data_IF_961629897143
#
_entry.id   IF_961629897143
#
_cell.length_a   1.000
_cell.length_b   1.000
_cell.length_c   1.000
_cell.angle_alpha   90.00
_cell.angle_beta   90.00
_cell.angle_gamma   90.00
#
_symmetry.space_group_name_H-M   'P 1'
#
loop_
_entity.id
_entity.type
_entity.pdbx_description
1 polymer ?
#
# COMPACT_ATOMS: atom_id res chain seq x y z
N UNK A 1 15.31 9.43 -5.06
CA UNK A 1 15.21 8.33 -4.16
C UNK A 1 16.47 7.34 -3.98
N UNK A 2 17.55 6.73 -2.82
CA UNK A 2 17.89 6.34 -2.66
C UNK A 2 17.88 5.15 -1.70
N UNK A 3 18.65 4.17 -1.89
CA UNK A 3 18.63 3.51 -0.78
C UNK A 3 20.05 2.57 -0.94
N UNK A 4 20.30 2.60 0.29
CA UNK A 4 21.91 2.40 0.76
C UNK A 4 23.20 3.51 0.53
N UNK A 5 22.53 4.85 0.26
CA UNK A 5 23.13 5.86 0.43
C UNK A 5 23.77 5.95 -1.48
N UNK A 6 23.09 5.10 -2.55
CA UNK A 6 23.34 4.73 -3.51
C UNK A 6 21.42 5.53 -4.51
N UNK A 7 21.88 6.17 -5.45
CA UNK A 7 20.41 6.18 -6.47
C UNK A 7 19.95 5.14 -7.19
N UNK A 8 18.33 5.02 -6.64
CA UNK A 8 17.97 4.03 -7.03
C UNK A 8 16.55 4.56 -7.97
N UNK A 9 16.74 4.02 -8.93
CA UNK A 9 15.42 3.81 -10.02
C UNK A 9 14.61 2.63 -9.46
N UNK A 10 13.38 2.92 -9.75
CA UNK A 10 12.09 1.71 -9.72
C UNK A 10 12.24 0.84 -10.53
N UNK A 11 11.96 -0.05 -11.14
CA UNK A 11 11.46 -0.82 -12.05
C UNK A 11 10.64 -1.78 -11.82
N UNK A 12 9.66 -1.09 -11.62
CA UNK A 12 8.71 -1.96 -10.84
C UNK A 12 7.64 -3.01 -11.26
N UNK A 13 6.80 -3.89 -10.93
CA UNK A 13 5.66 -4.54 -11.12
C UNK A 13 5.23 -4.85 -9.96
N UNK A 14 3.60 -4.90 -9.66
CA UNK A 14 2.93 -5.69 -8.75
C UNK A 14 1.79 -6.53 -9.46
N UNK A 15 1.37 -7.56 -8.21
CA UNK A 15 0.41 -8.44 -8.57
C UNK A 15 -0.66 -8.29 -7.49
N UNK A 16 -1.89 -8.32 -7.57
CA UNK A 16 -2.71 -9.22 -6.55
C UNK A 16 -2.97 -10.44 -6.70
N UNK A 17 -3.22 -10.72 -4.88
CA UNK A 17 -3.36 -11.85 -4.40
C UNK A 17 -2.32 -12.50 -4.18
N UNK A 18 -1.74 -13.07 -2.62
CA UNK A 18 -0.70 -13.15 -1.98
C UNK A 18 -0.82 -14.07 -1.13
N UNK A 19 -0.97 -16.03 -0.99
CA UNK A 19 -0.60 -16.36 -0.18
C UNK A 19 0.76 -16.68 0.18
N UNK A 20 1.69 -17.16 0.85
CA UNK A 20 2.59 -17.12 1.79
C UNK A 20 3.43 -17.53 0.23
N UNK A 21 2.74 -18.86 -0.32
CA UNK A 21 3.50 -19.61 -1.11
C UNK A 21 3.71 -18.95 -2.17
N UNK A 22 2.59 -18.33 -3.12
CA UNK A 22 3.22 -17.45 -4.41
C UNK A 22 4.27 -16.57 -3.44
N UNK A 23 4.63 -16.04 -2.54
CA UNK A 23 5.18 -14.81 -2.79
C UNK A 23 6.82 -14.98 -3.42
N UNK A 24 7.23 -15.73 -2.88
CA UNK A 24 8.63 -16.29 -2.99
C UNK A 24 8.88 -16.22 -4.81
N UNK A 25 8.06 -17.04 -5.50
CA UNK A 25 8.14 -17.33 -6.98
C UNK A 25 7.84 -15.90 -7.42
N UNK A 26 7.06 -15.25 -7.27
CA UNK A 26 5.97 -14.08 -7.86
C UNK A 26 8.03 -12.53 -7.46
N UNK A 27 8.47 -13.18 -6.43
CA UNK A 27 10.01 -12.11 -6.07
C UNK A 27 11.03 -12.61 -7.50
N UNK A 28 10.89 -14.11 -7.34
CA UNK A 28 11.67 -14.73 -8.13
C UNK A 28 11.68 -14.10 -9.69
N UNK A 29 10.75 -14.44 -10.01
CA UNK A 29 10.11 -13.95 -11.66
C UNK A 29 10.11 -12.49 -11.58
N UNK A 30 10.27 -11.47 -10.71
CA UNK A 30 10.41 -10.05 -10.63
C UNK A 30 12.10 -10.15 -10.96
N UNK A 31 12.62 -10.18 -10.60
CA UNK A 31 14.29 -10.49 -10.28
C UNK A 31 14.46 -10.56 -11.44
N UNK A 32 13.88 -11.96 -12.52
CA UNK A 32 14.47 -12.64 -13.60
C UNK A 32 13.95 -11.49 -14.86
N UNK A 33 13.42 -10.52 -14.67
CA UNK A 33 12.91 -9.83 -15.66
C UNK A 33 13.99 -8.24 -15.37
N UNK A 34 14.61 -8.17 -14.53
CA UNK A 34 15.27 -7.35 -13.74
C UNK A 34 14.60 -6.01 -13.24
N UNK A 35 13.60 -6.88 -12.70
CA UNK A 35 12.74 -5.26 -11.86
C UNK A 35 13.84 -5.45 -10.54
N UNK A 36 12.91 -4.40 -9.37
CA UNK A 36 13.32 -4.35 -8.41
C UNK A 36 12.77 -3.89 -7.13
N UNK A 37 12.08 -3.27 -8.03
CA UNK A 37 10.39 -3.02 -6.90
C UNK A 37 9.01 -3.29 -7.45
N UNK A 38 8.21 -3.88 -5.80
CA UNK A 38 6.61 -4.13 -6.11
C UNK A 38 5.82 -3.11 -4.90
N UNK A 39 4.70 -3.17 -5.56
CA UNK A 39 4.07 -2.64 -4.26
C UNK A 39 2.94 -3.66 -3.83
N UNK A 40 2.25 -3.17 -2.30
CA UNK A 40 1.35 -4.11 -1.95
C UNK A 40 -0.17 -2.92 -1.39
N UNK A 41 -0.93 -3.23 -1.54
CA UNK A 41 -2.46 -2.47 -1.04
C UNK A 41 -2.54 -2.23 0.68
N UNK A 42 -2.11 -3.39 1.27
CA UNK A 42 -2.19 -3.23 2.46
C UNK A 42 -0.88 -3.63 3.43
N UNK A 43 -0.68 -3.59 4.95
CA UNK A 43 0.42 -4.02 5.68
C UNK A 43 -0.20 -4.42 6.72
N UNK A 44 0.02 -5.75 7.23
CA UNK A 44 -0.81 -6.46 8.36
C UNK A 44 0.53 -7.65 8.59
N UNK A 45 -0.43 -7.99 9.41
CA UNK A 45 0.57 -9.50 10.48
C UNK A 45 1.28 -10.35 8.91
N UNK A 46 0.39 -10.53 8.47
CA UNK A 46 1.28 -11.63 6.77
C UNK A 46 2.03 -10.91 5.67
N UNK A 47 2.52 -9.48 6.09
CA UNK A 47 3.70 -8.68 5.77
C UNK A 47 4.80 -8.87 5.86
N UNK A 48 5.01 -9.51 6.71
CA UNK A 48 6.65 -9.99 6.91
C UNK A 48 7.17 -11.29 6.16
N UNK A 49 5.92 -12.32 5.42
CA UNK A 49 6.65 -13.07 4.93
C UNK A 49 7.07 -12.42 3.27
N UNK A 50 6.30 -11.28 2.90
CA UNK A 50 6.38 -10.42 1.36
C UNK A 50 7.70 -9.58 1.81
N UNK A 51 8.32 -9.56 3.10
CA UNK A 51 8.89 -8.34 2.94
C UNK A 51 10.51 -9.45 3.16
N UNK A 52 10.19 -10.58 4.05
CA UNK A 52 11.72 -11.34 4.11
C UNK A 52 12.03 -11.84 2.58
N UNK A 53 10.87 -12.33 1.68
CA UNK A 53 10.71 -12.92 0.81
C UNK A 53 11.35 -12.12 -0.66
N UNK A 54 10.65 -10.77 -0.28
CA UNK A 54 11.50 -9.38 -0.99
C UNK A 54 12.59 -9.23 -1.38
N UNK A 55 13.62 -9.45 0.43
CA UNK A 55 14.69 -8.74 0.73
C UNK A 55 15.45 -10.15 0.22
N UNK A 56 15.33 -11.34 0.44
CA UNK A 56 16.05 -12.72 -0.32
C UNK A 56 16.47 -12.25 -1.73
N UNK A 57 15.14 -11.49 -2.24
CA UNK A 57 15.73 -11.65 -3.74
C UNK A 57 16.03 -10.32 -4.01
N UNK A 58 16.83 -9.55 -3.27
CA UNK A 58 17.46 -7.71 -3.80
C UNK A 58 15.70 -6.95 -4.36
N UNK A 59 14.78 -7.38 -3.90
CA UNK A 59 13.33 -6.57 -4.49
C UNK A 59 12.89 -5.40 -2.96
N UNK A 60 12.76 -4.46 -3.31
CA UNK A 60 11.99 -3.10 -2.32
C UNK A 60 10.34 -3.36 -2.56
N UNK A 61 9.89 -3.29 -1.29
CA UNK A 61 8.88 -2.76 -0.90
C UNK A 61 7.47 -1.59 -1.00
N UNK A 62 7.36 -0.94 -1.68
CA UNK A 62 5.82 -0.22 -1.84
C UNK A 62 4.71 -0.77 -1.33
N UNK A 63 5.06 -0.37 0.26
CA UNK A 63 4.18 -0.90 1.86
C UNK A 63 2.79 0.04 1.63
N UNK A 64 1.89 -0.78 0.86
CA UNK A 64 0.64 -0.07 1.04
C UNK A 64 -0.02 0.20 2.17
N UNK A 65 -1.42 0.88 2.54
CA UNK A 65 -2.54 0.68 3.33
C UNK A 65 -3.49 1.25 2.64
N UNK A 66 -4.26 0.03 2.75
CA UNK A 66 -5.75 0.27 1.92
C UNK A 66 -6.42 1.24 2.70
N UNK A 67 -6.56 2.44 1.94
CA UNK A 67 -8.05 3.44 2.42
C UNK A 67 -9.27 2.57 1.86
N UNK A 68 -10.50 2.90 2.55
CA UNK A 68 -11.91 2.84 1.58
C UNK A 68 -11.98 3.33 0.34
N UNK A 69 -11.95 3.11 -0.66
CA UNK A 69 -12.39 4.00 -1.80
C UNK A 69 -13.92 4.54 -1.50
N UNK A 70 -14.19 5.77 -2.02
CA UNK A 70 -15.78 6.10 -1.98
C UNK A 70 -16.62 5.69 -3.08
N UNK A 71 -17.29 4.79 -3.18
CA UNK A 71 -18.54 4.21 -3.83
C UNK A 71 -18.30 3.76 -5.25
N UNK A 72 -17.12 3.54 -5.02
CA UNK A 72 -16.39 2.13 -6.42
C UNK A 72 -16.72 0.54 -6.22
N UNK A 73 -16.51 -0.25 -6.72
CA UNK A 73 -16.75 -1.82 -6.94
C UNK A 73 -15.37 -1.99 -5.69
N UNK A 74 -15.65 -2.72 -4.28
CA UNK A 74 -14.93 -3.11 -3.43
C UNK A 74 -14.50 -1.99 -2.50
N UNK A 75 -15.78 -1.11 -2.39
CA UNK A 75 -15.35 0.28 -1.49
C UNK A 75 -15.71 0.23 -0.32
N UNK A 76 -16.66 -1.14 0.04
CA UNK A 76 -17.43 -1.12 1.26
C UNK A 76 -18.73 -0.11 1.41
N UNK A 77 -18.59 1.05 0.70
CA UNK A 77 -19.59 2.02 0.78
C UNK A 77 -19.00 3.62 0.29
N UNK A 78 -19.88 4.41 1.15
CA UNK A 78 -19.61 5.71 1.05
C UNK A 78 -18.80 6.26 2.36
N UNK A 79 -17.89 6.14 2.30
CA UNK A 79 -16.92 6.37 3.63
C UNK A 79 -17.06 8.08 3.44
N UNK A 80 -16.81 8.96 4.47
CA UNK A 80 -16.97 10.52 4.44
C UNK A 80 -15.87 10.62 5.62
N UNK A 81 -14.50 10.58 5.02
CA UNK A 81 -13.40 11.52 5.58
C UNK A 81 -13.05 12.65 6.52
N UNK A 82 -14.40 13.54 6.35
CA UNK A 82 -14.73 14.41 7.24
C UNK A 82 -15.33 14.27 8.22
N UNK A 83 -16.53 13.61 8.32
CA UNK A 83 -17.12 13.36 9.68
C UNK A 83 -16.91 12.19 10.39
N UNK A 84 -17.02 11.03 9.44
CA UNK A 84 -16.09 9.59 9.98
C UNK A 84 -14.96 10.02 10.77
N UNK A 85 -14.90 9.89 12.20
CA UNK A 85 -14.09 9.75 13.35
C UNK A 85 -13.45 9.06 13.53
N UNK A 86 -14.52 7.93 13.90
CA UNK A 86 -13.72 6.61 14.53
C UNK A 86 -12.96 5.83 12.83
N UNK A 87 -14.14 5.84 11.71
CA UNK A 87 -12.88 5.34 10.84
C UNK A 87 -11.53 5.61 10.77
N UNK A 88 -11.17 7.03 11.06
CA UNK A 88 -9.83 7.76 10.27
C UNK A 88 -9.21 7.67 11.66
N UNK A 89 -9.77 7.93 13.08
CA UNK A 89 -8.61 7.20 14.29
C UNK A 89 -8.01 5.49 13.78
N UNK A 90 -9.16 4.53 13.62
CA UNK A 90 -9.18 3.31 14.21
C UNK A 90 -7.73 3.00 12.83
N UNK A 91 -8.18 3.65 11.43
CA UNK A 91 -7.31 3.34 10.69
C UNK A 91 -5.64 4.39 10.57
N UNK A 92 -5.51 5.23 11.28
CA UNK A 92 -4.30 5.89 11.83
C UNK A 92 -3.61 5.23 12.80
N UNK A 93 -4.49 4.33 14.04
CA UNK A 93 -4.12 3.40 14.57
C UNK A 93 -2.95 2.69 13.96
N UNK A 94 -3.62 1.69 13.34
CA UNK A 94 -3.58 0.24 12.54
C UNK A 94 -2.24 0.85 11.58
N UNK A 95 -2.07 1.93 10.81
CA UNK A 95 -0.98 2.10 10.34
C UNK A 95 0.29 3.09 10.89
N UNK A 96 -0.16 3.77 12.29
CA UNK A 96 1.01 3.64 12.82
C UNK A 96 1.76 2.19 13.83
N UNK A 97 0.88 1.53 13.94
CA UNK A 97 1.34 -0.18 14.49
C UNK A 97 1.87 -0.59 13.85
N UNK A 98 1.66 -0.95 12.11
CA UNK A 98 1.99 -1.57 10.86
C UNK A 98 3.70 -0.79 10.72
N UNK A 99 4.05 0.70 10.48
CA UNK A 99 4.57 1.36 10.54
C UNK A 99 6.06 1.01 11.38
N UNK A 100 5.74 0.84 12.95
CA UNK A 100 6.55 0.70 13.98
C UNK A 100 7.07 -0.40 13.86
N UNK A 101 5.84 -1.49 13.49
CA UNK A 101 6.87 -2.69 13.40
C UNK A 101 7.81 -3.07 12.28
N UNK A 102 7.30 -2.09 11.32
CA UNK A 102 8.35 -2.62 9.72
C UNK A 102 9.10 -1.61 9.24
N UNK A 103 9.02 -0.78 10.04
CA UNK A 103 9.67 0.46 9.57
C UNK A 103 11.77 0.28 9.71
N UNK A 104 11.70 -0.44 9.97
CA UNK A 104 13.28 -0.91 9.91
C UNK A 104 13.56 -1.93 8.94
N UNK A 105 12.84 -2.89 8.12
CA UNK A 105 12.66 -4.13 7.26
C UNK A 105 13.32 -3.52 6.19
N UNK A 106 14.85 -4.15 6.14
CA UNK A 106 15.45 -3.77 4.78
C UNK A 106 14.58 -3.83 3.30
N UNK A 107 13.27 -4.83 3.30
CA UNK A 107 12.58 -4.52 1.79
C UNK A 107 11.75 -3.59 1.64
N UNK A 108 11.31 -2.59 3.15
CA UNK A 108 10.94 -1.36 2.94
C UNK A 108 11.35 -0.61 2.36
N UNK A 109 10.81 -0.01 0.77
CA UNK A 109 11.43 0.89 -0.06
C UNK A 109 10.76 2.53 0.74
N UNK A 110 9.18 2.28 0.95
CA UNK A 110 8.19 3.97 1.22
C UNK A 110 6.90 3.20 1.83
N UNK A 111 6.36 3.62 2.35
CA UNK A 111 5.07 3.74 2.42
C UNK A 111 4.44 4.32 1.50
N UNK A 112 3.02 3.86 1.21
CA UNK A 112 2.01 4.44 0.44
C UNK A 112 0.45 4.20 1.00
N UNK A 113 -0.23 5.36 1.52
CA UNK A 113 -1.80 5.36 2.16
C UNK A 113 -2.54 5.46 0.55
N UNK A 114 -3.47 4.82 0.59
CA UNK A 114 -4.40 4.42 0.00
C UNK A 114 -4.18 3.68 -1.38
N UNK A 115 -5.40 3.92 -2.60
CA UNK A 115 -5.41 3.48 -3.84
C UNK A 115 -6.81 4.34 -4.64
N UNK A 116 -6.45 5.21 -4.97
CA UNK A 116 -7.38 6.04 -5.54
C UNK A 116 -8.90 6.10 -4.49
N UNK A 117 -8.25 6.34 -3.21
CA UNK A 117 -9.78 6.65 -1.86
C UNK A 117 -10.17 7.91 -2.40
N UNK A 118 -10.26 8.68 -3.43
CA UNK A 118 -10.79 10.08 -3.82
C UNK A 118 -11.32 10.18 -5.60
N UNK A 119 -11.43 8.73 -6.00
CA UNK A 119 -11.39 8.69 -7.46
C UNK A 119 -12.89 8.46 -7.70
N UNK A 120 -13.17 7.66 -6.76
CA UNK A 120 -14.87 7.86 -7.12
C UNK A 120 -16.11 8.40 -6.48
N UNK A 121 -15.35 9.03 -5.29
CA UNK A 121 -16.56 9.75 -4.36
C UNK A 121 -17.52 10.46 -4.93
N UNK A 122 -17.71 11.17 -6.11
CA UNK A 122 -18.73 11.75 -6.94
C UNK A 122 -20.30 10.55 -6.91
N UNK A 123 -19.55 9.27 -6.93
CA UNK A 123 -20.82 8.46 -6.95
C UNK A 123 -21.47 8.60 -5.27
N UNK A 124 -20.83 9.08 -4.37
CA UNK A 124 -21.54 9.40 -2.82
C UNK A 124 -21.57 10.63 -2.50
N UNK A 125 -21.37 11.73 -3.61
CA UNK A 125 -21.37 12.78 -3.38
C UNK A 125 -21.82 13.91 -4.03
N UNK A 126 -22.24 15.17 -3.87
CA UNK A 126 -22.72 15.96 -5.17
C UNK A 126 -21.30 17.16 -5.47
N UNK A 127 -21.30 17.38 -6.32
CA UNK A 127 -20.14 18.22 -7.10
C UNK A 127 -20.10 19.40 -5.50
N UNK A 128 -20.96 20.05 -5.61
CA UNK A 128 -20.92 21.07 -4.50
C UNK A 128 -20.04 20.97 -3.21
N UNK A 129 -20.75 19.25 -2.55
CA UNK A 129 -20.37 18.76 -1.38
C UNK A 129 -18.69 18.89 -1.39
N UNK A 130 -18.35 18.34 -2.74
CA UNK A 130 -16.47 18.05 -3.06
C UNK A 130 -16.41 19.65 -2.67
N UNK A 131 -16.49 20.80 -3.34
CA UNK A 131 -15.76 22.09 -3.66
C UNK A 131 -16.20 22.90 -2.33
N UNK A 132 -16.86 22.27 -1.66
CA UNK A 132 -16.40 22.80 -0.01
C UNK A 132 -15.26 22.45 0.74
N UNK A 133 -14.77 21.11 0.14
CA UNK A 133 -13.91 20.80 1.10
C UNK A 133 -12.20 21.99 0.32
N UNK A 134 -12.27 22.36 1.66
CA UNK A 134 -10.62 23.43 0.62
C UNK A 134 -9.53 23.49 2.06
#
# INVERSE_FOLDING_TARGET
LQVDGQPYTVRGFTWGGTSAEETGPRMQGLADINGNTTRTWGTGADSRAIFDAAAEHDVRVIAGFWLLPGGGPGSGGCIDYRTDTTYKNDTKADILRWVQEYKDHPAVLMWNIGNEAILVVQNCYSGTDLEEIR
#
